data_IF_866590188329
#
_entry.id   IF_866590188329
#
_cell.length_a   1.000
_cell.length_b   1.000
_cell.length_c   1.000
_cell.angle_alpha   90.00
_cell.angle_beta   90.00
_cell.angle_gamma   90.00
#
_symmetry.space_group_name_H-M   'P 1'
#
loop_
_entity.id
_entity.type
_entity.pdbx_description
1 polymer ?
#
# COMPACT_ATOMS: atom_id res chain seq x y z
N UNK A 1 2.40 -25.00 -23.89
CA UNK A 1 3.44 -24.19 -22.10
C UNK A 1 2.38 -23.55 -22.13
N UNK A 2 1.53 -23.31 -20.99
CA UNK A 2 0.48 -22.53 -20.23
C UNK A 2 1.68 -21.71 -19.73
N UNK A 3 1.56 -20.46 -20.18
CA UNK A 3 1.98 -19.01 -19.73
C UNK A 3 1.15 -18.74 -18.81
N UNK A 4 2.31 -18.65 -17.84
CA UNK A 4 1.45 -17.66 -16.22
C UNK A 4 1.64 -15.88 -17.13
N UNK A 5 0.66 -15.56 -17.46
CA UNK A 5 0.75 -14.22 -17.35
C UNK A 5 0.46 -13.69 -16.51
N UNK A 6 0.62 -13.85 -15.77
CA UNK A 6 0.60 -13.68 -13.82
C UNK A 6 1.27 -13.39 -13.35
N UNK A 7 2.62 -12.65 -14.44
CA UNK A 7 4.07 -12.24 -14.11
C UNK A 7 4.05 -10.60 -14.78
N UNK A 8 2.97 -10.06 -14.49
CA UNK A 8 2.88 -8.77 -14.43
C UNK A 8 2.95 -7.86 -13.80
N UNK A 9 2.86 -6.71 -13.81
CA UNK A 9 3.49 -5.22 -12.79
C UNK A 9 2.11 -4.98 -11.80
N UNK A 10 1.15 -5.92 -11.64
CA UNK A 10 0.33 -6.47 -10.99
C UNK A 10 0.14 -7.14 -9.55
N UNK A 11 1.77 -8.03 -9.50
CA UNK A 11 2.32 -8.72 -8.11
C UNK A 11 3.12 -7.49 -7.53
N UNK A 12 3.50 -6.66 -8.08
CA UNK A 12 4.40 -5.84 -7.32
C UNK A 12 3.58 -4.85 -6.70
N UNK A 13 2.73 -4.52 -7.42
CA UNK A 13 1.50 -3.73 -6.64
C UNK A 13 0.76 -4.54 -5.33
N UNK A 14 0.40 -5.53 -5.68
CA UNK A 14 -0.10 -6.28 -4.40
C UNK A 14 0.93 -6.06 -3.17
N UNK A 15 2.19 -6.93 -3.88
CA UNK A 15 3.03 -6.70 -2.27
C UNK A 15 3.38 -5.65 -1.98
N UNK A 16 3.07 -4.49 -2.58
CA UNK A 16 3.40 -3.31 -1.89
C UNK A 16 2.25 -3.11 -0.97
N UNK A 17 0.89 -3.57 -1.28
CA UNK A 17 -0.27 -3.01 -0.65
C UNK A 17 -0.33 -4.14 0.72
N UNK A 18 -0.33 -5.25 0.34
CA UNK A 18 0.73 -6.49 1.09
C UNK A 18 1.10 -5.65 2.38
N UNK A 19 2.46 -5.12 2.23
CA UNK A 19 3.39 -4.70 3.14
C UNK A 19 2.68 -3.50 3.81
N UNK A 20 2.29 -2.69 3.16
CA UNK A 20 1.45 -1.46 3.56
C UNK A 20 0.73 -1.76 5.03
N UNK A 21 -0.16 -2.70 3.97
CA UNK A 21 -1.50 -3.41 5.02
C UNK A 21 -0.67 -4.34 6.55
N UNK A 22 0.13 -4.46 6.50
CA UNK A 22 0.71 -5.44 7.19
C UNK A 22 1.33 -4.44 8.64
N UNK A 23 2.25 -3.59 8.04
CA UNK A 23 3.00 -2.46 8.85
C UNK A 23 1.88 -1.31 9.80
N UNK A 24 0.72 -1.30 8.89
CA UNK A 24 -0.19 -0.67 9.14
C UNK A 24 -0.66 -0.64 10.55
N UNK A 25 -1.15 -2.40 10.36
CA UNK A 25 -1.99 -3.11 11.02
C UNK A 25 -0.62 -3.36 12.31
N UNK A 26 0.05 -3.72 12.08
CA UNK A 26 1.16 -4.18 13.56
C UNK A 26 1.54 -2.47 14.34
N UNK A 27 1.16 -1.27 13.42
CA UNK A 27 1.23 -0.54 14.21
C UNK A 27 -0.13 0.63 15.11
N UNK A 28 -0.88 0.09 14.75
CA UNK A 28 -2.65 0.57 14.85
C UNK A 28 -3.33 -0.40 15.54
N UNK A 29 -2.98 -1.44 14.86
CA UNK A 29 -4.21 -2.65 15.19
C UNK A 29 -5.04 -2.88 14.47
N UNK A 30 -5.20 -1.97 13.02
CA UNK A 30 -6.68 -2.01 12.45
C UNK A 30 -6.10 -2.20 11.05
N UNK A 31 -6.87 -3.27 10.53
CA UNK A 31 -6.67 -4.00 9.22
C UNK A 31 -7.44 -2.90 7.97
N UNK A 32 -6.58 -2.29 7.55
CA UNK A 32 -6.88 -1.70 6.18
C UNK A 32 -7.38 -2.22 4.97
N UNK A 33 -7.22 -3.65 4.65
CA UNK A 33 -8.01 -5.16 3.56
C UNK A 33 -9.17 -5.15 4.12
N UNK A 34 -10.15 -4.78 5.16
CA UNK A 34 -11.39 -4.47 5.68
C UNK A 34 -12.22 -3.51 4.75
N UNK A 35 -11.82 -2.24 4.65
CA UNK A 35 -11.40 -0.84 4.40
C UNK A 35 -11.81 -0.63 2.52
N UNK A 36 -12.92 -1.00 2.11
CA UNK A 36 -12.46 -0.59 0.25
C UNK A 36 -12.00 0.73 -0.21
N UNK A 37 -12.87 1.61 0.79
CA UNK A 37 -12.29 3.11 0.06
C UNK A 37 -10.39 2.85 0.69
N UNK A 38 -10.17 2.49 1.75
CA UNK A 38 -8.78 2.65 1.63
C UNK A 38 -7.69 1.56 0.89
N UNK A 39 -8.25 0.75 0.42
CA UNK A 39 -7.70 -0.23 -0.41
C UNK A 39 -7.64 -0.14 -1.74
N UNK A 40 -8.55 1.26 -1.89
CA UNK A 40 -8.02 1.62 -3.31
C UNK A 40 -7.21 2.81 -3.03
N UNK A 41 -7.24 3.51 -2.29
CA UNK A 41 -6.31 4.46 -2.45
C UNK A 41 -4.99 3.83 -1.62
N UNK A 42 -4.79 3.15 -1.13
CA UNK A 42 -3.47 2.16 -1.13
C UNK A 42 -3.27 1.49 -1.98
N UNK A 43 -3.86 1.46 -3.05
CA UNK A 43 -3.86 0.67 -4.98
C UNK A 43 -3.08 2.07 -5.42
N UNK A 44 -3.55 2.69 -5.67
CA UNK A 44 -3.04 4.22 -6.60
C UNK A 44 -2.14 4.78 -5.70
N UNK A 45 -1.66 4.37 -4.55
CA UNK A 45 -0.47 4.55 -3.82
C UNK A 45 0.43 3.78 -4.13
N UNK A 46 0.85 2.56 -4.22
CA UNK A 46 1.35 1.23 -4.65
C UNK A 46 1.72 1.76 -6.10
N UNK A 47 0.61 1.11 -6.88
CA UNK A 47 1.32 1.95 -8.04
C UNK A 47 1.68 3.03 -8.69
N UNK A 48 1.65 4.52 -7.58
CA UNK A 48 2.61 5.46 -8.19
C UNK A 48 3.92 4.81 -7.30
N UNK A 49 4.44 4.56 -6.35
CA UNK A 49 5.35 4.04 -5.65
C UNK A 49 6.05 3.15 -6.20
N UNK A 50 5.51 2.21 -7.19
CA UNK A 50 6.40 1.50 -7.68
C UNK A 50 6.47 2.07 -9.49
N UNK A 51 5.89 3.41 -9.78
CA UNK A 51 6.78 3.73 -11.13
C UNK A 51 7.93 5.00 -10.20
N UNK A 52 7.62 5.82 -9.08
CA UNK A 52 8.50 5.90 -8.68
C UNK A 52 9.96 5.38 -8.42
N UNK A 53 10.14 4.18 -7.94
CA UNK A 53 11.04 3.27 -7.70
C UNK A 53 11.89 3.11 -8.63
N UNK A 54 11.08 2.87 -10.45
CA UNK A 54 11.54 2.78 -11.29
C UNK A 54 12.72 3.76 -11.44
N UNK A 55 12.83 4.77 -10.89
CA UNK A 55 13.58 6.03 -11.22
C UNK A 55 14.29 6.39 -10.36
N UNK A 56 14.36 6.17 -8.81
CA UNK A 56 14.38 6.35 -7.69
C UNK A 56 14.24 5.46 -6.80
N UNK A 57 16.01 5.66 -5.98
CA UNK A 57 16.39 4.45 -4.95
C UNK A 57 15.50 4.48 -3.48
N UNK A 58 13.93 5.55 -3.47
CA UNK A 58 13.59 5.32 -2.45
C UNK A 58 12.35 6.55 -2.41
N UNK A 59 10.88 6.02 -2.39
CA UNK A 59 9.50 6.59 -2.24
C UNK A 59 9.33 7.02 -0.84
N UNK A 60 8.28 7.50 -0.85
CA UNK A 60 7.54 8.19 0.66
C UNK A 60 6.09 7.73 0.02
N UNK A 61 5.12 7.10 0.87
CA UNK A 61 3.92 6.56 0.73
C UNK A 61 3.28 7.44 2.24
N UNK A 62 2.62 8.75 1.61
CA UNK A 62 1.76 9.06 2.72
C UNK A 62 0.32 9.38 2.17
N UNK A 63 -0.70 9.08 2.93
CA UNK A 63 -2.15 9.15 3.01
C UNK A 63 -2.63 9.65 4.10
N UNK A 64 -2.74 10.17 4.44
CA UNK A 64 -3.25 11.24 5.78
C UNK A 64 -5.31 10.96 5.35
N UNK A 65 -5.74 10.62 7.13
CA UNK A 65 -7.00 9.82 7.06
C UNK A 65 -7.13 8.75 5.96
N UNK A 66 -6.29 7.83 6.04
CA UNK A 66 -6.55 6.26 5.83
C UNK A 66 -7.75 5.74 6.14
N UNK A 67 -7.86 5.88 7.68
CA UNK A 67 -8.90 5.40 8.41
C UNK A 67 -8.80 6.20 9.84
N UNK A 68 -10.65 5.61 10.38
CA UNK A 68 -10.74 6.41 11.68
C UNK A 68 -10.33 4.78 12.69
N UNK A 69 -9.47 5.25 13.15
CA UNK A 69 -9.27 4.58 14.49
C UNK A 69 -10.36 5.01 16.14
N UNK A 70 -10.31 4.05 17.33
CA UNK A 70 -10.74 4.18 18.35
C UNK A 70 -10.45 6.10 19.00
N UNK A 71 -8.91 6.74 18.86
CA UNK A 71 -8.61 7.87 19.01
C UNK A 71 -8.46 8.60 18.21
N UNK A 72 -9.36 9.08 17.02
CA UNK A 72 -8.99 9.34 15.85
C UNK A 72 -8.61 9.29 14.51
N UNK A 73 -8.87 10.19 13.50
CA UNK A 73 -8.10 9.37 12.28
C UNK A 73 -6.70 9.19 12.49
N UNK A 74 -6.64 8.12 11.26
CA UNK A 74 -5.28 8.07 11.24
C UNK A 74 -4.45 8.13 9.99
N UNK A 75 -3.31 8.12 9.90
CA UNK A 75 -2.61 8.86 8.62
C UNK A 75 -1.75 7.46 8.33
N UNK A 76 -1.24 6.69 7.13
CA UNK A 76 -0.33 6.09 6.57
C UNK A 76 0.44 7.03 6.07
N UNK A 77 1.84 6.63 6.75
CA UNK A 77 3.58 7.08 6.23
C UNK A 77 4.30 6.21 6.56
N UNK A 78 5.33 6.10 5.31
CA UNK A 78 5.77 4.64 4.88
C UNK A 78 6.85 5.28 4.03
N UNK A 79 8.34 4.64 4.20
CA UNK A 79 8.92 4.35 3.14
C UNK A 79 9.40 3.49 2.79
N UNK A 80 9.17 3.18 0.94
CA UNK A 80 9.69 2.00 0.68
C UNK A 80 11.27 2.18 -0.35
N UNK A 81 11.72 1.41 -0.36
CA UNK A 81 13.02 1.29 -0.39
C UNK A 81 13.66 -0.28 -1.42
#
# INVERSE_FOLDING_TARGET
>A
TAGDNKLGGDDFDQKIIDFLVAEFKKENGIDLSQDKMALQRLKDAAEKAKKDLSGVTQTQISLPFITAGSAGPLHLEMSLS
#
